data_IF_973415809442
#
_entry.id   IF_973415809442
#
_cell.length_a   1.000
_cell.length_b   1.000
_cell.length_c   1.000
_cell.angle_alpha   90.00
_cell.angle_beta   90.00
_cell.angle_gamma   90.00
#
_symmetry.space_group_name_H-M   'P 1'
#
loop_
_entity.id
_entity.type
_entity.pdbx_description
1 polymer ?
#
# COMPACT_ATOMS: atom_id res chain seq x y z
N UNK A 1 -20.40 45.63 0.02
CA UNK A 1 -19.64 44.43 0.20
C UNK A 1 -19.25 43.86 -0.60
N UNK A 2 -17.69 43.56 -0.38
CA UNK A 2 -16.80 42.89 -1.45
C UNK A 2 -17.07 41.80 -2.17
N UNK A 3 -17.75 41.08 -2.78
CA UNK A 3 -17.45 39.58 -3.13
C UNK A 3 -16.38 39.11 -3.46
N UNK A 4 -15.58 38.13 -2.55
CA UNK A 4 -14.90 37.51 -2.47
C UNK A 4 -15.02 36.07 -3.58
N UNK A 5 -14.37 36.29 -4.58
CA UNK A 5 -14.95 34.91 -5.27
C UNK A 5 -13.84 34.27 -4.93
N UNK A 6 -13.67 32.96 -5.03
CA UNK A 6 -12.85 32.04 -4.69
C UNK A 6 -12.66 31.18 -5.89
N UNK A 7 -11.82 31.50 -7.00
CA UNK A 7 -11.48 30.71 -7.88
C UNK A 7 -10.37 29.75 -7.51
N UNK A 8 -10.87 28.84 -7.45
CA UNK A 8 -9.89 27.27 -7.08
C UNK A 8 -10.08 26.37 -8.54
N UNK A 9 -8.56 26.77 -9.71
CA UNK A 9 -8.03 26.82 -10.56
C UNK A 9 -7.51 25.31 -9.98
N UNK A 10 -7.44 24.45 -9.39
CA UNK A 10 -6.57 23.76 -8.77
C UNK A 10 -6.19 22.22 -10.05
N UNK A 11 -5.20 22.26 -10.52
CA UNK A 11 -5.03 21.03 -11.67
C UNK A 11 -6.35 20.60 -12.50
N UNK A 12 -6.21 21.32 -13.63
CA UNK A 12 -7.00 20.95 -14.12
C UNK A 12 -6.27 20.44 -15.53
N UNK A 13 -5.16 19.74 -15.53
CA UNK A 13 -4.96 18.97 -16.35
C UNK A 13 -5.59 17.21 -16.32
N UNK A 14 -6.02 16.82 -17.42
CA UNK A 14 -6.74 15.64 -17.20
C UNK A 14 -5.39 14.32 -17.55
N UNK A 15 -4.43 13.73 -16.38
CA UNK A 15 -3.18 13.06 -16.14
C UNK A 15 -4.10 11.74 -16.04
N UNK A 16 -3.88 10.95 -17.10
CA UNK A 16 -4.23 9.48 -17.68
C UNK A 16 -3.84 8.94 -15.98
N UNK A 17 -4.91 8.84 -15.17
CA UNK A 17 -4.62 7.69 -14.41
C UNK A 17 -4.97 6.04 -14.41
N UNK A 18 -3.01 5.41 -14.35
CA UNK A 18 -2.57 4.26 -14.22
C UNK A 18 -4.00 3.44 -14.01
N UNK A 19 -4.07 2.15 -14.10
CA UNK A 19 -5.32 1.55 -13.41
C UNK A 19 -4.52 1.03 -12.59
N UNK A 20 -5.20 1.04 -11.33
CA UNK A 20 -4.42 0.40 -9.88
C UNK A 20 -3.78 -1.17 -10.35
N UNK A 21 -2.75 -1.47 -10.48
CA UNK A 21 -2.03 -2.88 -10.02
C UNK A 21 -3.05 -3.49 -9.01
N UNK A 22 -3.21 -5.04 -8.94
CA UNK A 22 -3.48 -5.76 -8.05
C UNK A 22 -2.40 -6.69 -7.97
N UNK A 23 -2.45 -7.17 -6.45
CA UNK A 23 -1.68 -8.79 -6.63
C UNK A 23 -2.24 -9.51 -6.19
N UNK A 24 -2.56 -10.80 -6.50
CA UNK A 24 -2.64 -11.92 -5.53
C UNK A 24 -2.41 -12.97 -4.62
N UNK A 25 -2.81 -12.93 -3.31
CA UNK A 25 -1.97 -14.27 -2.18
C UNK A 25 -3.43 -14.61 -2.01
N UNK A 26 -3.00 -16.24 -1.66
CA UNK A 26 -3.49 -17.14 -1.24
C UNK A 26 -3.25 -17.49 0.24
N UNK A 27 -4.29 -17.60 1.52
CA UNK A 27 -4.05 -17.36 2.59
C UNK A 27 -4.10 -19.51 2.63
N UNK A 28 -3.74 -19.63 4.12
CA UNK A 28 -3.75 -21.00 4.52
C UNK A 28 -4.92 -21.53 4.42
N UNK A 29 -6.19 -20.70 4.31
CA UNK A 29 -7.64 -20.82 4.67
C UNK A 29 -8.07 -21.13 3.11
N UNK A 30 -7.62 -21.17 1.96
CA UNK A 30 -7.63 -20.65 0.99
C UNK A 30 -8.13 -19.99 0.14
N UNK A 31 -8.66 -18.36 1.15
CA UNK A 31 -9.21 -17.22 0.86
C UNK A 31 -8.17 -16.49 -0.47
N UNK A 32 -8.77 -16.06 -1.30
CA UNK A 32 -7.92 -15.31 -2.20
C UNK A 32 -7.95 -13.76 -1.41
N UNK A 33 -6.75 -13.22 -1.47
CA UNK A 33 -6.79 -11.89 -1.01
C UNK A 33 -5.94 -10.78 -1.96
N UNK A 34 -6.73 -9.72 -2.82
CA UNK A 34 -6.22 -9.19 -3.84
C UNK A 34 -5.66 -8.06 -3.41
N UNK A 35 -4.66 -7.37 -3.55
CA UNK A 35 -3.83 -6.57 -3.01
C UNK A 35 -3.47 -5.23 -3.85
N UNK A 36 -4.22 -3.70 -3.49
CA UNK A 36 -3.70 -2.53 -3.67
C UNK A 36 -2.40 -2.53 -3.92
N UNK A 37 -2.19 -1.82 -4.94
CA UNK A 37 -0.83 -0.86 -4.46
C UNK A 37 -1.23 0.34 -3.84
N UNK A 38 -0.43 1.52 -3.48
CA UNK A 38 -0.61 2.36 -2.10
C UNK A 38 -0.16 3.60 -2.94
N UNK A 39 -0.73 4.70 -3.35
CA UNK A 39 -0.24 5.37 -3.74
C UNK A 39 0.38 6.53 -2.90
N UNK A 40 1.37 7.62 -3.27
CA UNK A 40 1.42 8.45 -1.76
C UNK A 40 0.08 9.27 -1.42
N UNK A 41 -0.68 9.56 -2.22
CA UNK A 41 -1.83 10.46 -1.11
C UNK A 41 -2.18 9.17 -0.74
N UNK A 42 -2.74 7.79 -0.50
CA UNK A 42 -3.35 6.62 -0.48
C UNK A 42 -2.42 6.58 1.07
N UNK A 43 -1.41 6.42 0.93
CA UNK A 43 -0.05 6.30 2.12
C UNK A 43 -0.19 7.52 3.45
N UNK A 44 -0.73 9.08 2.43
CA UNK A 44 -1.17 10.13 3.43
C UNK A 44 -2.19 9.89 4.05
N UNK A 45 -3.09 9.74 3.27
CA UNK A 45 -4.51 9.24 3.59
C UNK A 45 -4.54 8.03 4.85
N UNK A 46 -3.81 7.12 5.08
CA UNK A 46 -3.69 6.13 6.29
C UNK A 46 -2.84 6.54 7.11
N UNK A 47 -2.11 7.28 7.34
CA UNK A 47 -1.30 7.98 8.40
C UNK A 47 -2.42 8.99 9.03
N UNK A 48 -3.06 10.06 8.41
CA UNK A 48 -4.30 10.13 8.63
C UNK A 48 -5.32 9.92 9.37
N UNK A 49 -5.78 8.54 8.92
CA UNK A 49 -6.59 7.47 9.36
C UNK A 49 -6.62 7.16 10.36
N UNK A 50 -4.76 6.52 10.62
CA UNK A 50 -4.89 5.96 11.63
C UNK A 50 -4.98 6.88 13.47
N UNK A 51 -4.46 8.26 12.79
CA UNK A 51 -4.42 9.05 14.08
C UNK A 51 -2.65 9.38 14.28
N UNK A 52 -2.65 10.57 14.72
CA UNK A 52 -0.95 10.75 15.30
C UNK A 52 -0.11 10.08 16.02
N UNK A 53 -1.04 9.34 17.19
CA UNK A 53 -0.34 8.50 17.87
C UNK A 53 0.18 7.42 17.35
N UNK A 54 -0.61 6.50 16.52
CA UNK A 54 -0.64 5.36 16.15
C UNK A 54 0.50 5.50 15.21
N UNK A 55 0.49 6.58 14.27
CA UNK A 55 1.10 6.64 13.07
C UNK A 55 2.79 7.27 13.46
N UNK A 56 2.76 7.39 14.37
CA UNK A 56 4.22 7.60 15.37
C UNK A 56 5.07 5.84 15.51
N UNK A 57 4.10 4.92 15.46
CA UNK A 57 4.12 3.60 16.14
C UNK A 57 4.72 2.93 14.28
N UNK A 58 5.86 3.02 13.77
CA UNK A 58 6.41 2.36 12.90
C UNK A 58 6.14 0.85 12.81
N UNK A 59 6.14 0.45 14.50
CA UNK A 59 5.90 -1.05 13.89
C UNK A 59 4.31 -1.29 13.64
N UNK A 60 3.62 -0.57 14.33
CA UNK A 60 2.02 -0.76 13.78
C UNK A 60 1.69 -0.81 12.88
N UNK A 61 2.10 0.33 11.96
CA UNK A 61 1.85 1.18 10.52
C UNK A 61 2.46 -0.21 9.74
N UNK A 62 3.64 -0.51 10.01
CA UNK A 62 4.45 -1.74 9.11
C UNK A 62 3.53 -3.22 8.47
N UNK A 63 3.27 -3.52 10.00
CA UNK A 63 3.14 -4.60 10.49
C UNK A 63 1.61 -4.81 10.09
N UNK A 64 0.98 -3.66 10.33
CA UNK A 64 -0.54 -4.04 10.22
C UNK A 64 -1.46 -3.17 9.59
N UNK A 65 -0.96 -1.96 10.03
CA UNK A 65 -2.33 -0.78 8.99
C UNK A 65 -1.71 -0.93 7.64
N UNK A 66 -0.94 -0.79 6.91
CA UNK A 66 0.03 -1.08 5.77
C UNK A 66 -0.70 -1.85 4.78
N UNK A 67 -0.66 -3.24 5.66
CA UNK A 67 -1.08 -4.69 4.82
C UNK A 67 -2.57 -4.67 4.57
N UNK A 68 -3.05 -4.20 6.06
CA UNK A 68 -4.67 -4.33 6.05
C UNK A 68 -5.14 -2.83 4.43
N UNK A 69 -4.90 -1.97 4.73
CA UNK A 69 -5.24 -1.35 3.59
C UNK A 69 -4.95 -1.32 2.15
N UNK A 70 -3.81 -2.07 2.11
CA UNK A 70 -3.52 -2.65 0.77
C UNK A 70 -4.72 -3.48 0.18
N UNK A 71 -5.91 -4.44 0.99
CA UNK A 71 -6.31 -4.95 0.78
C UNK A 71 -7.63 -4.46 0.29
N UNK A 72 -8.18 -5.02 -1.00
CA UNK A 72 -8.98 -4.65 -2.00
C UNK A 72 -9.92 -5.77 -2.41
N UNK A 73 -9.32 -7.03 -2.29
CA UNK A 73 -10.80 -7.85 -2.14
C UNK A 73 -10.27 -9.41 -1.24
N UNK A 74 -11.45 -9.92 -0.64
CA UNK A 74 -11.18 -11.40 -0.20
C UNK A 74 -12.01 -11.69 -0.57
N UNK A 75 -11.53 -13.05 -1.56
CA UNK A 75 -12.64 -13.68 -2.57
C UNK A 75 -13.11 -12.93 -3.50
N UNK A 76 -14.96 -12.84 -3.14
CA UNK A 76 -15.75 -11.97 -4.07
C UNK A 76 -15.96 -10.27 -3.11
N UNK A 77 -15.67 -10.76 -1.90
CA UNK A 77 -15.93 -9.44 -1.41
C UNK A 77 -15.10 -8.62 -1.52
N UNK A 78 -15.59 -7.15 -1.57
CA UNK A 78 -14.91 -5.89 -1.87
C UNK A 78 -14.70 -4.95 -0.53
N UNK A 79 -13.51 -4.19 -0.29
CA UNK A 79 -13.44 -3.80 0.58
C UNK A 79 -12.64 -2.18 -0.11
N UNK A 80 -13.26 -1.02 1.05
CA UNK A 80 -12.75 0.56 0.68
C UNK A 80 -11.49 0.68 1.29
N UNK A 81 -10.86 1.19 1.19
CA UNK A 81 -9.70 2.15 1.33
C UNK A 81 -9.58 2.72 2.70
N UNK A 82 -9.33 2.42 4.29
CA UNK A 82 -9.56 2.58 5.04
C UNK A 82 -9.70 4.13 5.27
N UNK A 83 -10.64 4.74 6.39
CA UNK A 83 -11.08 5.96 6.71
C UNK A 83 -10.57 6.87 7.93
N UNK A 84 -10.51 5.38 8.97
CA UNK A 84 -10.24 5.71 10.34
C UNK A 84 -9.44 3.85 11.10
N UNK A 85 -9.40 4.26 12.36
CA UNK A 85 -8.77 3.06 12.86
C UNK A 85 -9.58 1.91 13.05
N UNK A 86 -10.69 2.29 13.31
CA UNK A 86 -12.12 1.37 13.09
C UNK A 86 -11.89 0.30 11.75
N UNK A 87 -11.62 1.15 11.08
CA UNK A 87 -11.89 0.26 9.73
C UNK A 87 -10.69 -0.64 9.69
N UNK A 88 -9.74 0.01 10.06
CA UNK A 88 -8.00 -1.00 9.80
C UNK A 88 -8.57 -2.04 10.88
N UNK A 89 -8.81 -1.74 12.14
CA UNK A 89 -9.11 -2.91 12.84
C UNK A 89 -10.32 -4.03 12.88
N UNK A 90 -11.33 -3.52 12.19
CA UNK A 90 -12.15 -4.58 11.28
C UNK A 90 -11.49 -5.42 9.58
N UNK A 91 -10.27 -4.77 9.05
CA UNK A 91 -9.73 -5.56 8.56
C UNK A 91 -9.35 -6.12 8.50
N UNK A 92 -8.29 -6.13 10.40
CA UNK A 92 -7.38 -6.99 10.86
C UNK A 92 -8.19 -8.04 11.13
N UNK A 93 -9.20 -8.15 11.67
CA UNK A 93 -9.67 -9.14 12.37
C UNK A 93 -10.50 -9.60 10.98
N UNK A 94 -10.92 -9.20 9.63
CA UNK A 94 -11.34 -10.24 8.77
C UNK A 94 -10.29 -11.29 8.25
N UNK A 95 -9.03 -10.55 8.39
CA UNK A 95 -8.17 -11.24 7.81
C UNK A 95 -7.74 -11.86 8.67
N UNK A 96 -7.16 -12.17 9.87
CA UNK A 96 -7.16 -13.30 10.88
C UNK A 96 -5.38 -13.21 10.74
N UNK A 97 -5.21 -14.44 11.22
CA UNK A 97 -3.54 -15.03 11.45
C UNK A 97 -3.19 -15.15 10.02
N UNK A 98 -3.91 -15.92 9.57
CA UNK A 98 -3.65 -16.13 7.94
C UNK A 98 -3.41 -15.60 7.31
N UNK A 99 -4.68 -14.84 7.07
CA UNK A 99 -4.44 -13.69 5.83
C UNK A 99 -3.20 -12.52 6.28
N UNK A 100 -3.13 -12.49 7.41
CA UNK A 100 -2.04 -11.56 7.43
C UNK A 100 -0.23 -12.10 7.57
N UNK A 101 -0.31 -13.22 7.60
CA UNK A 101 0.78 -13.88 7.94
C UNK A 101 1.07 -14.20 6.09
N UNK A 102 -0.31 -14.28 5.17
CA UNK A 102 0.04 -14.52 3.88
C UNK A 102 0.53 -13.51 3.15
N UNK A 103 0.40 -12.32 3.40
CA UNK A 103 0.25 -11.09 3.23
C UNK A 103 1.43 -10.54 3.42
N UNK A 104 2.19 -10.36 4.85
CA UNK A 104 3.37 -10.32 4.88
C UNK A 104 4.85 -11.51 4.41
N UNK A 105 4.22 -12.52 4.13
CA UNK A 105 4.92 -13.51 3.72
C UNK A 105 5.49 -12.73 2.16
N UNK A 106 4.66 -12.41 1.20
CA UNK A 106 4.31 -11.84 0.20
C UNK A 106 4.86 -10.69 -0.13
N UNK A 107 4.43 -10.06 1.15
CA UNK A 107 5.51 -8.57 0.68
C UNK A 107 7.13 -8.95 1.37
N UNK A 108 7.57 -9.62 1.96
CA UNK A 108 8.91 -9.87 2.93
C UNK A 108 9.35 -10.66 1.37
N UNK A 109 8.82 -11.37 0.58
CA UNK A 109 9.35 -11.89 -0.74
C UNK A 109 9.41 -10.75 -2.14
N UNK A 110 8.75 -9.94 -1.97
CA UNK A 110 8.89 -8.71 -2.98
C UNK A 110 9.98 -8.07 -2.60
N UNK A 111 10.21 -8.01 -1.14
CA UNK A 111 11.47 -7.12 -0.60
C UNK A 111 12.77 -7.63 -1.43
N UNK A 112 12.74 -8.28 -1.19
CA UNK A 112 13.95 -9.73 -1.37
C UNK A 112 14.10 -9.83 -2.39
N UNK A 113 13.08 -9.83 -3.74
CA UNK A 113 13.35 -9.64 -5.54
C UNK A 113 13.78 -8.05 -5.48
N UNK A 114 13.34 -7.32 -4.63
CA UNK A 114 13.70 -5.96 -5.22
C UNK A 114 15.09 -5.58 -4.67
N UNK A 115 15.39 -5.86 -3.32
CA UNK A 115 17.17 -5.55 -3.40
C UNK A 115 17.92 -6.26 -3.94
N UNK A 116 17.51 -7.60 -4.29
CA UNK A 116 18.49 -8.47 -5.44
C UNK A 116 18.55 -7.80 -6.69
N UNK A 117 17.60 -7.36 -7.34
CA UNK A 117 17.66 -6.46 -8.35
C UNK A 117 18.17 -5.32 -8.02
N UNK A 118 18.21 -4.47 -7.42
CA UNK A 118 19.25 -3.06 -7.10
C UNK A 118 20.08 -3.37 -6.83
N UNK A 119 21.08 -4.82 -6.00
CA UNK A 119 22.20 -5.58 -5.95
C UNK A 119 23.44 -5.75 -7.46
N UNK A 120 22.13 -6.38 -8.13
CA UNK A 120 22.54 -6.68 -9.21
C UNK A 120 22.82 -5.79 -10.68
N UNK A 121 21.92 -4.80 -10.69
CA UNK A 121 22.00 -3.11 -10.96
C UNK A 121 23.18 -2.25 -11.06
N UNK A 122 23.77 -2.52 -9.81
CA UNK A 122 24.92 -2.21 -9.27
C UNK A 122 26.27 -2.81 -9.57
N UNK A 123 26.19 -4.03 -9.33
CA UNK A 123 27.02 -5.04 -10.01
C UNK A 123 27.76 -4.62 -11.48
N UNK A 124 26.48 -4.54 -12.16
CA UNK A 124 26.79 -4.38 -13.58
C UNK A 124 27.22 -3.02 -14.02
N UNK A 125 26.72 -2.18 -13.36
CA UNK A 125 26.83 -0.85 -13.92
C UNK A 125 28.10 -0.39 -13.29
N UNK A 126 28.61 -0.93 -12.26
CA UNK A 126 30.36 -1.37 -11.51
C UNK A 126 30.85 -1.63 -12.88
N UNK A 127 31.10 -2.62 -13.32
CA UNK A 127 31.41 -3.39 -14.12
C UNK A 127 31.63 -2.54 -15.71
N UNK A 128 30.36 -2.60 -16.16
CA UNK A 128 30.50 -1.31 -17.48
C UNK A 128 31.00 -0.18 -17.08
N UNK A 129 31.96 0.30 -15.91
CA UNK A 129 32.18 1.51 -15.97
C UNK A 129 33.67 1.25 -15.82
N UNK A 130 33.73 0.40 -15.04
CA UNK A 130 35.74 -0.68 -14.92
C UNK A 130 35.95 -1.12 -16.28
N UNK A 131 35.43 -0.86 -17.87
CA UNK A 131 35.60 -1.90 -18.86
C UNK A 131 35.62 0.16 -20.27
N UNK A 132 35.17 0.97 -19.48
CA UNK A 132 35.28 2.15 -20.22
C UNK A 132 36.80 3.00 -19.93
#
# INVERSE_FOLDING_TARGET
MPKVTVTEDVNTEVRTKAKPQMESVTDSLGRIIQLRELDPLQQSRLVTAVGGENAGNQVYMNSYALPAAMVAFIDEDFFGFPQNVKQIENMLSELGAEGMAAIQMHLLEKYEKLRKEIEKQQFDAEQAAAKN
#
